data_IF_590625875350
#
_entry.id   IF_590625875350
#
_cell.length_a   1.000
_cell.length_b   1.000
_cell.length_c   1.000
_cell.angle_alpha   90.00
_cell.angle_beta   90.00
_cell.angle_gamma   90.00
#
_symmetry.space_group_name_H-M   'P 1'
#
loop_
_entity.id
_entity.type
_entity.pdbx_description
1 polymer ?
#
# COMPACT_ATOMS: atom_id res chain seq x y z
N UNK A 1 -2.81 -13.40 -2.58
CA UNK A 1 -2.37 -14.09 -1.32
C UNK A 1 -3.94 -14.62 -0.74
N UNK A 2 -4.89 -14.18 -0.75
CA UNK A 2 -5.54 -14.84 0.05
C UNK A 2 -6.28 -15.92 -0.71
N UNK A 3 -6.15 -16.39 -2.36
CA UNK A 3 -6.95 -16.99 -2.98
C UNK A 3 -8.09 -16.92 -4.52
N UNK A 4 -7.98 -15.74 -4.87
CA UNK A 4 -8.46 -14.51 -5.77
C UNK A 4 -7.62 -15.20 -6.86
N UNK A 5 -8.89 -15.95 -7.87
CA UNK A 5 -7.82 -16.19 -9.35
C UNK A 5 -8.26 -15.19 -10.71
N UNK A 6 -8.44 -14.20 -10.30
CA UNK A 6 -8.81 -12.71 -11.49
C UNK A 6 -9.81 -13.63 -12.57
N UNK A 7 -10.49 -13.60 -11.94
CA UNK A 7 -11.97 -14.38 -12.92
C UNK A 7 -12.72 -13.14 -13.59
N UNK A 8 -12.64 -11.89 -12.61
CA UNK A 8 -13.14 -10.22 -12.87
C UNK A 8 -14.96 -10.85 -12.94
N UNK A 9 -15.16 -11.74 -12.07
CA UNK A 9 -16.73 -11.85 -11.82
C UNK A 9 -17.40 -11.38 -10.56
N UNK A 10 -16.74 -10.26 -10.09
CA UNK A 10 -16.68 -9.71 -8.33
C UNK A 10 -18.15 -9.57 -8.08
N UNK A 11 -18.60 -8.37 -9.12
CA UNK A 11 -19.60 -7.88 -9.23
C UNK A 11 -21.23 -8.56 -9.31
N UNK A 12 -21.39 -10.04 -9.72
CA UNK A 12 -21.98 -11.02 -10.03
C UNK A 12 -22.06 -11.58 -8.92
N UNK A 13 -21.72 -11.63 -7.63
CA UNK A 13 -21.48 -12.47 -6.18
C UNK A 13 -21.57 -13.50 -6.49
N UNK A 14 -20.64 -14.21 -7.83
CA UNK A 14 -20.59 -15.78 -7.91
C UNK A 14 -19.29 -16.10 -7.69
N UNK A 15 -18.39 -15.34 -6.99
CA UNK A 15 -16.95 -15.99 -6.86
C UNK A 15 -16.73 -17.12 -6.77
N UNK A 16 -15.51 -17.76 -7.26
CA UNK A 16 -15.44 -19.38 -7.23
C UNK A 16 -15.13 -19.75 -6.39
N UNK A 17 -13.83 -19.10 -5.55
CA UNK A 17 -12.74 -18.66 -4.66
C UNK A 17 -13.39 -18.53 -3.31
N UNK A 18 -15.02 -17.93 -3.07
CA UNK A 18 -15.52 -17.10 -1.52
C UNK A 18 -14.88 -16.02 -1.23
N UNK A 19 -14.09 -15.42 -1.81
CA UNK A 19 -13.31 -14.11 -1.68
C UNK A 19 -14.27 -13.42 -2.29
N UNK A 20 -15.05 -12.47 -3.43
CA UNK A 20 -15.85 -11.56 -3.74
C UNK A 20 -17.07 -12.41 -3.37
N UNK A 21 -17.95 -12.51 -2.61
CA UNK A 21 -19.25 -12.90 -2.87
C UNK A 21 -19.99 -13.14 -1.64
N UNK A 22 -21.20 -12.66 -1.13
CA UNK A 22 -21.98 -12.95 -0.11
C UNK A 22 -22.72 -14.27 0.03
N UNK A 23 -22.53 -15.06 -0.80
CA UNK A 23 -23.35 -16.66 -0.94
C UNK A 23 -22.68 -17.24 -0.02
N UNK A 24 -23.63 -17.62 0.90
CA UNK A 24 -23.20 -18.56 2.11
C UNK A 24 -22.30 -19.58 1.58
N UNK A 25 -23.09 -20.30 0.94
CA UNK A 25 -22.15 -21.78 -0.02
C UNK A 25 -20.52 -21.14 -0.43
N UNK A 26 -20.49 -20.26 -1.26
CA UNK A 26 -19.59 -20.09 -1.76
C UNK A 26 -18.12 -19.29 -0.35
N UNK A 27 -18.55 -18.73 0.08
CA UNK A 27 -18.05 -18.59 1.01
C UNK A 27 -17.41 -19.44 1.83
N UNK A 28 -18.19 -20.20 2.55
CA UNK A 28 -18.08 -21.35 3.95
C UNK A 28 -16.88 -22.59 3.07
N UNK A 29 -17.47 -22.94 2.21
CA UNK A 29 -16.95 -23.89 1.25
C UNK A 29 -15.58 -24.12 0.13
N UNK A 30 -15.60 -22.42 -0.22
CA UNK A 30 -14.40 -22.28 -1.44
C UNK A 30 -13.41 -21.17 -0.98
N UNK A 31 -14.09 -20.00 0.39
CA UNK A 31 -12.66 -19.50 0.99
C UNK A 31 -11.56 -20.50 1.86
N UNK A 32 -10.61 -20.14 1.20
CA UNK A 32 -9.39 -21.19 1.64
C UNK A 32 -8.28 -19.89 2.39
N UNK A 33 -8.43 -18.99 2.13
CA UNK A 33 -7.51 -17.89 2.78
C UNK A 33 -7.04 -17.80 3.97
N UNK A 34 -5.98 -17.79 4.98
CA UNK A 34 -5.45 -17.71 6.33
C UNK A 34 -4.85 -16.67 6.35
N UNK A 35 -4.75 -15.91 7.73
CA UNK A 35 -4.31 -14.90 7.95
C UNK A 35 -2.74 -15.03 7.26
N UNK A 36 -1.97 -16.51 7.53
CA UNK A 36 -0.21 -16.63 7.39
C UNK A 36 -0.39 -16.31 6.04
N UNK A 37 -0.98 -16.63 5.10
CA UNK A 37 -0.89 -16.69 3.68
C UNK A 37 -0.71 -14.89 3.50
N UNK A 38 -1.13 -14.04 3.86
CA UNK A 38 -1.41 -12.67 3.81
C UNK A 38 0.32 -12.46 4.60
N UNK A 39 0.55 -12.62 6.01
CA UNK A 39 1.57 -12.40 6.75
C UNK A 39 2.75 -12.82 5.61
N UNK A 40 2.83 -13.88 4.91
CA UNK A 40 3.72 -14.71 4.54
C UNK A 40 4.10 -13.93 2.73
N UNK A 41 2.85 -13.32 2.39
CA UNK A 41 3.10 -12.32 1.39
C UNK A 41 3.97 -11.03 1.81
N UNK A 42 3.85 -10.25 3.01
CA UNK A 42 4.45 -9.31 3.52
C UNK A 42 5.98 -9.72 3.81
N UNK A 43 6.28 -10.90 4.35
CA UNK A 43 8.07 -10.86 4.74
C UNK A 43 8.45 -11.33 3.56
N UNK A 44 7.72 -11.73 2.62
CA UNK A 44 8.89 -11.98 1.12
C UNK A 44 8.83 -10.82 0.61
N UNK A 45 7.96 -9.63 0.56
CA UNK A 45 7.88 -8.76 -0.16
C UNK A 45 9.14 -7.77 0.76
N UNK A 46 8.90 -7.64 1.73
CA UNK A 46 9.80 -6.71 2.66
C UNK A 46 11.34 -7.46 2.55
N UNK A 47 11.65 -8.64 2.32
CA UNK A 47 12.87 -9.34 2.13
C UNK A 47 13.22 -8.60 0.64
N UNK A 48 12.78 -8.95 -0.26
CA UNK A 48 12.92 -8.47 -1.46
C UNK A 48 13.37 -6.92 -1.50
N UNK A 49 12.18 -5.89 -1.39
CA UNK A 49 12.73 -4.33 -0.84
C UNK A 49 13.96 -4.33 -0.13
N UNK A 50 14.55 -5.44 0.93
CA UNK A 50 15.54 -4.79 1.52
C UNK A 50 16.91 -5.22 0.83
N UNK A 51 16.72 -6.59 0.09
CA UNK A 51 17.72 -6.82 -0.89
C UNK A 51 17.55 -5.35 -2.08
N UNK A 52 16.71 -5.39 -2.33
CA UNK A 52 17.11 -4.12 -3.48
C UNK A 52 17.67 -3.06 -2.75
N UNK A 53 17.33 -2.81 -1.57
CA UNK A 53 17.90 -1.32 -0.63
C UNK A 53 19.33 -1.95 -0.88
N UNK A 54 20.21 -2.91 -0.60
CA UNK A 54 20.94 -3.39 -0.14
C UNK A 54 22.15 -3.21 -1.71
N UNK A 55 21.36 -3.60 -3.05
CA UNK A 55 21.86 -3.54 -3.70
C UNK A 55 21.87 -1.94 -4.23
N UNK A 56 21.20 -0.91 -3.93
CA UNK A 56 21.81 0.26 -4.28
C UNK A 56 22.66 0.95 -2.71
N UNK A 57 23.10 -0.12 -1.81
CA UNK A 57 23.52 0.59 -0.62
C UNK A 57 23.51 1.98 0.11
N UNK A 58 21.67 1.35 0.20
CA UNK A 58 20.71 2.41 1.31
C UNK A 58 20.39 1.18 2.19
N UNK A 59 20.50 2.01 3.73
CA UNK A 59 20.12 1.37 4.66
C UNK A 59 18.50 1.66 5.12
N UNK A 60 17.83 2.89 4.76
CA UNK A 60 16.54 2.95 5.27
C UNK A 60 16.03 3.62 3.95
N UNK A 61 14.48 2.89 3.75
CA UNK A 61 12.94 2.53 2.51
C UNK A 61 13.36 4.67 2.56
N UNK A 62 13.24 5.45 3.76
CA UNK A 62 12.89 6.63 3.58
C UNK A 62 14.12 7.55 3.12
N UNK A 63 15.35 6.52 3.00
CA UNK A 63 16.38 7.80 2.30
C UNK A 63 16.45 7.57 0.62
N UNK A 64 15.28 6.55 0.21
CA UNK A 64 14.94 6.73 -0.98
C UNK A 64 13.85 7.46 -1.83
N UNK A 65 12.86 8.30 -0.72
CA UNK A 65 11.38 8.71 -0.68
C UNK A 65 12.36 10.03 -2.13
N UNK A 66 11.44 9.87 -3.18
CA UNK A 66 11.81 11.19 -3.87
C UNK A 66 13.37 11.16 -4.76
N UNK A 67 13.97 9.96 -4.37
CA UNK A 67 15.00 10.00 -5.40
C UNK A 67 14.95 9.51 -6.47
N UNK A 68 14.82 9.91 -7.24
CA UNK A 68 14.18 9.88 -8.88
C UNK A 68 15.91 9.77 -10.06
N UNK A 69 16.76 10.35 -9.19
CA UNK A 69 17.92 10.53 -9.52
C UNK A 69 18.79 8.93 -9.64
N UNK A 70 17.69 7.83 -9.51
CA UNK A 70 17.95 6.57 -8.63
C UNK A 70 17.75 6.11 -10.21
N UNK A 71 16.48 6.65 -11.09
CA UNK A 71 15.96 6.15 -11.85
C UNK A 71 16.69 6.49 -12.67
N UNK A 72 16.18 5.78 -14.19
CA UNK A 72 16.83 6.12 -15.84
C UNK A 72 15.58 5.45 -16.57
N UNK A 73 14.80 6.40 -17.52
CA UNK A 73 14.33 5.96 -18.95
C UNK A 73 14.98 5.01 -19.28
N UNK A 74 15.12 3.95 -19.64
CA UNK A 74 15.14 2.91 -20.80
C UNK A 74 14.14 2.83 -21.93
N UNK A 75 15.12 2.25 -23.03
CA UNK A 75 14.75 2.37 -24.51
C UNK A 75 13.65 1.87 -24.98
N UNK A 76 12.38 2.53 -25.11
CA UNK A 76 11.12 1.19 -26.10
C UNK A 76 11.29 0.53 -26.94
N UNK A 77 11.08 -0.76 -26.50
CA UNK A 77 11.23 -1.38 -27.49
C UNK A 77 10.27 -1.57 -28.81
N UNK A 78 9.04 -0.58 -28.53
CA UNK A 78 8.23 -0.12 -29.53
C UNK A 78 7.99 0.92 -30.28
N UNK A 79 7.64 1.47 -31.40
CA UNK A 79 7.54 2.56 -31.78
C UNK A 79 6.48 3.47 -31.23
N UNK A 80 5.76 3.05 -30.02
CA UNK A 80 4.33 3.73 -28.98
C UNK A 80 5.58 3.54 -28.17
N UNK A 81 6.17 3.09 -27.33
CA UNK A 81 7.20 3.60 -26.37
C UNK A 81 8.04 3.84 -26.26
N UNK A 82 8.79 4.50 -27.73
CA UNK A 82 9.46 5.88 -28.21
C UNK A 82 8.95 6.64 -27.70
N UNK A 83 7.48 6.79 -28.17
CA UNK A 83 7.39 8.38 -28.11
C UNK A 83 6.51 8.68 -26.98
N UNK A 84 7.19 8.11 -25.62
CA UNK A 84 6.49 8.31 -24.10
C UNK A 84 7.82 9.69 -23.47
N UNK A 85 6.90 10.25 -23.48
CA UNK A 85 8.17 11.28 -22.39
C UNK A 85 7.69 10.88 -20.85
N UNK A 86 8.91 10.46 -20.09
CA UNK A 86 8.75 10.68 -18.64
C UNK A 86 9.24 11.27 -17.89
N UNK A 87 9.74 12.90 -18.43
CA UNK A 87 10.36 13.68 -17.39
C UNK A 87 9.27 14.21 -16.53
N UNK A 88 8.42 14.64 -16.63
CA UNK A 88 7.24 14.63 -15.78
C UNK A 88 6.97 13.85 -14.33
N UNK A 89 7.63 12.01 -14.73
CA UNK A 89 7.24 11.32 -13.48
C UNK A 89 9.32 10.89 -12.82
N UNK A 90 9.81 11.70 -13.74
CA UNK A 90 11.32 11.46 -13.57
C UNK A 90 11.59 12.73 -12.79
N UNK A 91 11.12 14.08 -12.67
CA UNK A 91 11.25 15.21 -12.11
C UNK A 91 11.49 14.86 -10.72
N UNK A 92 12.57 15.35 -9.57
CA UNK A 92 12.74 15.60 -8.75
C UNK A 92 11.52 16.27 -7.91
N UNK A 93 11.00 15.44 -7.00
CA UNK A 93 10.47 16.60 -5.98
C UNK A 93 11.01 17.75 -5.31
N UNK A 94 10.06 19.00 -5.25
CA UNK A 94 10.81 19.75 -4.33
C UNK A 94 9.69 20.52 -3.33
N UNK A 95 10.29 20.20 -2.59
CA UNK A 95 9.88 20.05 -1.35
C UNK A 95 9.37 21.76 -0.66
N UNK A 96 8.37 22.42 -0.22
CA UNK A 96 8.00 23.45 -0.55
C UNK A 96 8.54 24.05 0.93
N UNK A 97 9.52 24.65 1.36
CA UNK A 97 9.66 25.40 2.26
C UNK A 97 10.78 24.39 3.57
N UNK A 98 11.24 23.44 2.92
CA UNK A 98 12.45 22.22 2.96
C UNK A 98 11.92 21.22 4.16
N UNK A 99 10.32 20.86 3.86
CA UNK A 99 9.67 19.92 4.17
C UNK A 99 10.61 18.29 4.04
N UNK A 100 10.48 17.71 4.93
CA UNK A 100 10.97 15.97 4.57
C UNK A 100 9.89 15.68 3.32
N UNK A 101 10.65 14.67 2.83
CA UNK A 101 9.61 13.81 1.44
C UNK A 101 9.00 13.04 1.85
N UNK A 102 9.55 12.68 2.95
CA UNK A 102 8.16 11.66 3.80
C UNK A 102 7.88 11.90 4.88
N UNK A 103 6.88 11.36 5.63
CA UNK A 103 6.13 11.90 6.62
C UNK A 103 6.97 11.33 8.04
N UNK A 104 7.02 12.72 8.81
CA UNK A 104 7.26 12.54 9.83
C UNK A 104 7.30 13.13 11.61
N UNK A 105 6.03 13.27 11.43
CA UNK A 105 4.64 14.09 12.50
C UNK A 105 4.01 12.74 12.66
N UNK A 106 3.37 12.73 14.26
CA UNK A 106 2.45 11.87 14.07
C UNK A 106 0.96 12.48 13.54
N UNK A 107 0.40 11.72 13.45
CA UNK A 107 -1.37 12.54 12.92
C UNK A 107 -2.02 12.49 13.66
N UNK A 108 -2.15 13.95 14.13
CA UNK A 108 -3.13 14.50 15.44
C UNK A 108 -4.35 14.27 14.44
N UNK A 109 -5.66 13.72 15.53
CA UNK A 109 -6.58 13.83 14.60
C UNK A 109 -7.41 15.15 14.89
N UNK A 110 -8.30 15.52 13.87
CA UNK A 110 -8.89 16.85 14.17
C UNK A 110 -9.94 16.98 14.94
N UNK A 111 -11.03 16.22 15.32
CA UNK A 111 -11.59 15.88 16.69
C UNK A 111 -10.86 15.42 17.87
N UNK A 112 -10.70 16.42 19.02
CA UNK A 112 -10.30 15.61 20.14
C UNK A 112 -10.90 15.31 20.82
N UNK A 113 -12.24 14.80 20.64
CA UNK A 113 -12.92 14.18 21.19
C UNK A 113 -13.54 14.88 22.83
N UNK A 114 -13.72 15.97 22.99
CA UNK A 114 -13.79 16.73 24.14
C UNK A 114 -14.81 16.20 24.99
N UNK A 115 -16.10 16.03 24.02
CA UNK A 115 -17.87 15.81 24.51
C UNK A 115 -17.82 14.43 25.08
N UNK A 116 -16.96 13.58 24.76
CA UNK A 116 -16.62 11.78 25.26
C UNK A 116 -15.81 12.07 25.53
N UNK A 117 -15.31 12.68 26.06
CA UNK A 117 -13.89 12.59 27.52
C UNK A 117 -14.88 12.88 28.64
N UNK A 118 -15.78 14.23 28.82
CA UNK A 118 -16.80 14.78 29.56
C UNK A 118 -17.70 13.27 30.03
N UNK A 119 -18.27 12.76 28.63
CA UNK A 119 -19.22 11.45 28.98
C UNK A 119 -18.62 10.21 30.00
N UNK A 120 -17.14 10.37 29.92
CA UNK A 120 -16.30 9.22 30.25
C UNK A 120 -16.34 9.48 31.94
N UNK A 121 -16.10 11.14 32.07
CA UNK A 121 -15.61 11.70 33.57
C UNK A 121 -16.92 11.68 34.12
N UNK A 122 -18.20 12.34 33.67
CA UNK A 122 -19.51 12.02 34.09
C UNK A 122 -20.06 10.22 34.33
N UNK A 123 -20.04 9.23 33.51
CA UNK A 123 -20.07 8.01 33.68
C UNK A 123 -19.12 7.63 34.48
N UNK A 124 -17.71 7.50 35.47
CA UNK A 124 -16.81 7.10 35.90
C UNK A 124 -17.10 7.73 37.22
N UNK A 125 -17.91 8.58 37.63
CA UNK A 125 -17.47 9.34 39.04
C UNK A 125 -19.60 8.99 39.29
N UNK A 126 -20.15 8.61 38.69
CA UNK A 126 -21.48 8.20 39.06
C UNK A 126 -21.53 6.84 39.83
#
# INVERSE_FOLDING_TARGET
>A
AMGCKFLRICHLNNCATGVATQDETLRKEYFKGLPEMVMNYFVGLADEVRGLLAELGVEKLTDLIGRTDLLEAVEGFTAKQTKLDLSNILEAPVSPEGHPLFWTEPNKPFDKAELNQKIIDDAMHA
#
